data_IF_318125411214
#
_entry.id   IF_318125411214
#
_cell.length_a   1.000
_cell.length_b   1.000
_cell.length_c   1.000
_cell.angle_alpha   90.00
_cell.angle_beta   90.00
_cell.angle_gamma   90.00
#
_symmetry.space_group_name_H-M   'P 1'
#
loop_
_entity.id
_entity.type
_entity.pdbx_description
1 polymer ?
#
# COMPACT_ATOMS: atom_id res chain seq x y z
N UNK A 1 10.07 -17.97 -7.88
CA UNK A 1 9.26 -17.52 -7.18
C UNK A 1 8.43 -16.89 -7.42
N UNK A 2 7.11 -17.19 -7.56
CA UNK A 2 5.99 -16.19 -8.70
C UNK A 2 5.76 -15.18 -7.29
N UNK A 3 5.64 -13.70 -8.58
CA UNK A 3 5.64 -12.14 -8.22
C UNK A 3 4.41 -12.44 -7.35
N UNK A 4 3.01 -13.05 -7.51
CA UNK A 4 2.03 -12.90 -6.50
C UNK A 4 2.41 -13.59 -4.98
N UNK A 5 3.44 -14.19 -5.13
CA UNK A 5 3.56 -14.61 -3.85
C UNK A 5 4.50 -14.15 -3.05
N UNK A 6 5.62 -13.41 -4.08
CA UNK A 6 6.44 -12.06 -3.58
C UNK A 6 5.84 -11.35 -3.07
N UNK A 7 4.90 -10.62 -3.86
CA UNK A 7 4.16 -9.16 -3.17
C UNK A 7 3.32 -9.74 -1.97
N UNK A 8 2.94 -10.30 -1.91
CA UNK A 8 1.95 -10.80 -0.62
C UNK A 8 2.94 -11.37 0.60
N UNK A 9 4.36 -11.36 0.56
CA UNK A 9 5.23 -11.83 1.61
C UNK A 9 6.20 -10.01 2.17
N UNK A 10 6.22 -9.33 0.47
CA UNK A 10 6.60 -8.10 0.87
C UNK A 10 5.53 -7.46 1.88
N UNK A 11 3.60 -7.15 1.79
CA UNK A 11 3.20 -6.46 2.24
C UNK A 11 3.45 -7.11 3.37
N UNK A 12 2.80 -8.31 4.08
CA UNK A 12 2.91 -8.84 5.04
C UNK A 12 4.14 -8.52 5.90
N UNK A 13 6.17 -8.56 5.44
CA UNK A 13 6.62 -8.19 6.18
C UNK A 13 7.10 -6.84 6.37
N UNK A 14 6.73 -5.77 5.28
CA UNK A 14 6.65 -4.61 5.77
C UNK A 14 5.57 -3.42 6.49
N UNK A 15 4.38 -4.30 6.80
CA UNK A 15 2.66 -3.61 7.04
C UNK A 15 3.31 -4.12 8.66
N UNK A 16 3.33 -5.67 8.92
CA UNK A 16 2.70 -6.22 10.40
C UNK A 16 2.90 -5.65 11.64
N UNK A 17 3.85 -4.09 11.28
CA UNK A 17 3.84 -3.78 12.23
C UNK A 17 3.00 -1.74 12.38
N UNK A 18 2.75 -1.60 10.94
CA UNK A 18 1.36 -0.88 11.30
C UNK A 18 0.33 -0.62 12.25
N UNK A 19 0.17 0.12 12.83
CA UNK A 19 -1.08 0.14 13.65
C UNK A 19 -2.32 -0.24 13.33
N UNK A 20 -2.70 -0.01 12.13
CA UNK A 20 -4.22 0.10 11.30
C UNK A 20 -3.86 -1.28 10.34
N UNK A 21 -3.11 -1.93 9.88
CA UNK A 21 -2.73 -2.96 9.13
C UNK A 21 -3.29 -4.23 10.22
N UNK A 22 -4.62 -4.99 9.34
CA UNK A 22 -4.83 -6.35 9.76
C UNK A 22 -4.30 -7.30 8.42
N UNK A 23 -4.47 -8.41 9.02
CA UNK A 23 -4.13 -8.98 7.92
C UNK A 23 -5.56 -9.94 7.13
N UNK A 24 -5.98 -10.14 6.17
CA UNK A 24 -6.91 -10.54 5.28
C UNK A 24 -6.94 -12.29 6.20
N UNK A 25 -8.39 -12.82 6.69
CA UNK A 25 -8.42 -14.16 6.78
C UNK A 25 -8.03 -15.10 5.81
N UNK A 26 -7.63 -16.29 6.03
CA UNK A 26 -7.41 -17.11 4.65
C UNK A 26 -8.95 -17.18 4.26
N UNK A 27 -9.00 -16.92 2.52
CA UNK A 27 -10.07 -17.01 1.79
C UNK A 27 -11.29 -15.85 1.30
N UNK A 28 -10.47 -14.52 2.52
CA UNK A 28 -11.12 -13.58 2.47
C UNK A 28 -11.58 -12.73 1.06
N UNK A 29 -12.53 -12.65 0.93
CA UNK A 29 -13.01 -12.61 -0.82
C UNK A 29 -12.53 -11.26 -1.14
N UNK A 30 -12.06 -11.24 -2.50
CA UNK A 30 -11.08 -9.68 -2.78
C UNK A 30 -12.24 -8.59 -3.02
N UNK A 31 -11.64 -7.79 -2.46
CA UNK A 31 -12.66 -6.65 -2.96
C UNK A 31 -13.29 -6.06 -4.23
N UNK A 32 -14.29 -5.18 -4.01
CA UNK A 32 -15.03 -4.95 -5.21
C UNK A 32 -13.76 -4.12 -6.62
N UNK A 33 -14.15 -4.45 -7.60
CA UNK A 33 -13.45 -4.27 -9.24
C UNK A 33 -11.75 -5.15 -9.03
N UNK A 34 -11.79 -6.42 -7.96
CA UNK A 34 -10.35 -7.20 -8.15
C UNK A 34 -11.35 -7.97 -9.28
N UNK A 35 -9.96 -8.54 -9.94
CA UNK A 35 -9.69 -9.67 -11.19
C UNK A 35 -9.84 -10.83 -10.16
N UNK A 36 -10.62 -11.69 -11.50
CA UNK A 36 -10.96 -12.94 -11.08
C UNK A 36 -10.44 -13.88 -9.78
N UNK A 37 -9.19 -13.75 -10.20
CA UNK A 37 -8.25 -14.97 -9.15
C UNK A 37 -7.26 -13.99 -8.20
N UNK A 38 -7.57 -12.61 -8.01
CA UNK A 38 -7.14 -11.78 -7.23
C UNK A 38 -6.99 -12.09 -5.56
N UNK A 39 -5.88 -12.17 -5.33
CA UNK A 39 -6.25 -12.50 -3.39
C UNK A 39 -5.90 -11.75 -2.39
N UNK A 40 -6.60 -11.01 -1.54
CA UNK A 40 -6.46 -10.14 -0.29
C UNK A 40 -5.63 -10.48 0.17
N UNK A 41 -4.74 -9.88 0.62
CA UNK A 41 -3.54 -9.80 1.60
C UNK A 41 -3.81 -8.93 3.03
N UNK A 42 -4.37 -7.62 3.08
CA UNK A 42 -4.88 -7.51 4.26
C UNK A 42 -4.93 -5.88 3.86
N UNK A 43 -5.94 -5.63 5.10
CA UNK A 43 -6.76 -4.27 5.46
C UNK A 43 -5.65 -3.21 5.85
N UNK A 44 -5.65 -1.86 5.75
CA UNK A 44 -5.34 -1.01 6.33
C UNK A 44 -6.37 -0.10 6.59
N UNK A 45 -6.64 0.73 7.77
CA UNK A 45 -7.52 1.72 8.20
C UNK A 45 -6.33 3.12 8.46
N UNK A 46 -6.71 3.87 8.11
CA UNK A 46 -6.15 5.37 8.63
C UNK A 46 -7.15 6.19 9.18
N UNK A 47 -6.86 6.06 10.48
CA UNK A 47 -8.17 7.00 11.19
C UNK A 47 -6.99 8.88 10.88
N UNK A 48 -7.43 9.14 10.11
CA UNK A 48 -6.45 10.87 9.65
C UNK A 48 -7.25 11.52 10.57
N UNK A 49 -7.32 12.60 10.59
CA UNK A 49 -7.87 14.06 11.33
C UNK A 49 -8.79 14.12 10.42
N UNK A 50 -8.38 14.33 9.08
CA UNK A 50 -10.02 14.18 7.89
C UNK A 50 -10.91 13.72 7.60
N UNK A 51 -10.80 12.43 8.06
CA UNK A 51 -11.55 11.19 7.96
C UNK A 51 -10.73 9.47 7.94
N UNK A 52 -11.54 9.19 8.18
CA UNK A 52 -11.41 7.19 8.12
C UNK A 52 -10.74 7.30 6.49
N UNK A 53 -10.01 6.25 6.15
CA UNK A 53 -9.55 5.65 4.75
C UNK A 53 -9.21 4.46 4.77
N UNK A 54 -9.22 3.47 3.85
CA UNK A 54 -9.17 2.57 3.81
C UNK A 54 -8.36 2.45 2.93
N UNK A 55 -7.41 1.07 2.62
CA UNK A 55 -6.51 0.70 2.10
C UNK A 55 -6.65 -0.66 1.87
N UNK A 56 -7.04 -1.06 0.64
CA UNK A 56 -7.34 -3.06 0.51
C UNK A 56 -5.47 -3.19 -0.12
N UNK A 57 -5.07 -4.17 0.53
CA UNK A 57 -3.65 -4.81 -0.28
C UNK A 57 -3.62 -5.63 -0.53
N UNK A 58 -3.75 -6.28 -2.07
CA UNK A 58 -3.95 -7.94 -2.48
C UNK A 58 -2.82 -8.13 -3.16
N UNK A 59 -2.42 -9.12 -4.13
CA UNK A 59 -1.44 -9.69 -4.46
C UNK A 59 -0.97 -9.11 -5.86
N UNK A 60 -2.00 -8.25 -6.51
CA UNK A 60 -1.96 -7.38 -7.74
C UNK A 60 -2.28 -6.44 -7.94
N UNK A 61 -2.74 -5.42 -6.56
CA UNK A 61 -3.48 -3.90 -6.77
C UNK A 61 -3.15 -3.33 -5.30
N UNK A 62 -3.00 -2.25 -5.36
CA UNK A 62 -3.81 -1.75 -4.14
C UNK A 62 -4.87 -1.13 -4.52
N UNK A 63 -6.37 -0.75 -3.18
CA UNK A 63 -7.10 -0.57 -3.81
C UNK A 63 -6.92 0.28 -2.78
N UNK A 64 -7.39 2.11 -2.74
CA UNK A 64 -7.77 2.99 -2.07
C UNK A 64 -9.06 3.71 -1.99
N UNK A 65 -9.49 3.41 -0.86
CA UNK A 65 -10.99 3.95 -0.40
C UNK A 65 -11.03 5.21 -0.16
N UNK A 66 -11.65 6.17 -1.02
CA UNK A 66 -11.94 7.76 -1.17
C UNK A 66 -13.83 7.57 -2.03
N UNK A 67 -13.90 8.92 -2.49
CA UNK A 67 -15.17 9.05 -3.21
C UNK A 67 -15.49 8.01 -3.91
N UNK A 68 -14.60 7.20 -4.76
CA UNK A 68 -14.63 6.28 -5.77
C UNK A 68 -12.95 5.15 -5.60
N UNK A 69 -13.76 3.94 -5.41
CA UNK A 69 -12.92 3.20 -5.00
C UNK A 69 -11.78 3.08 -6.89
N UNK A 70 -10.56 3.61 -5.88
CA UNK A 70 -9.10 3.87 -6.72
C UNK A 70 -8.26 2.56 -7.40
N UNK A 71 -8.19 1.81 -8.33
CA UNK A 71 -7.42 0.27 -7.95
C UNK A 71 -5.94 0.98 -8.52
N UNK A 72 -4.57 0.80 -7.92
CA UNK A 72 -3.37 0.81 -8.29
C UNK A 72 -2.82 -0.65 -8.64
N UNK A 73 -2.39 -1.01 -9.86
CA UNK A 73 -1.96 -2.55 -10.30
C UNK A 73 -0.64 -2.02 -9.47
N UNK A 74 -0.07 -2.99 -8.92
CA UNK A 74 1.54 -3.25 -8.33
C UNK A 74 2.73 -3.56 -9.76
N UNK A 75 1.88 -3.61 -10.64
CA UNK A 75 2.75 -3.74 -12.11
C UNK A 75 2.70 -1.95 -12.46
N UNK A 76 1.86 -1.15 -12.50
CA UNK A 76 1.84 0.07 -12.90
C UNK A 76 2.88 1.18 -12.21
N UNK A 77 2.94 0.54 -10.77
CA UNK A 77 3.79 1.27 -9.63
C UNK A 77 5.42 1.59 -10.21
N UNK A 78 5.69 2.44 -10.27
CA UNK A 78 7.07 2.85 -10.84
C UNK A 78 8.18 3.61 -10.56
N UNK A 79 7.81 4.88 -9.36
CA UNK A 79 8.01 4.93 -8.03
C UNK A 79 7.50 5.74 -6.85
N UNK A 80 7.82 6.39 -6.08
CA UNK A 80 7.28 7.59 -4.68
C UNK A 80 7.83 8.60 -4.33
N UNK A 81 7.02 9.47 -3.95
CA UNK A 81 7.65 10.63 -3.59
C UNK A 81 7.80 10.52 -2.18
N UNK A 82 8.97 10.98 -1.49
CA UNK A 82 9.57 10.68 -0.09
C UNK A 82 8.63 11.96 0.57
N UNK A 83 7.61 12.08 1.57
CA UNK A 83 7.43 13.37 2.36
C UNK A 83 8.75 14.05 2.99
N UNK A 84 8.41 15.35 2.42
CA UNK A 84 9.49 16.31 2.64
C UNK A 84 9.92 16.75 4.04
N UNK A 85 8.88 16.01 5.01
CA UNK A 85 8.95 16.55 6.69
C UNK A 85 8.00 15.01 6.93
N UNK A 86 8.95 14.69 8.33
CA UNK A 86 8.69 13.35 9.16
C UNK A 86 7.38 14.02 10.29
N UNK A 87 7.25 15.50 9.98
CA UNK A 87 6.07 15.68 10.66
C UNK A 87 4.94 15.74 9.84
N UNK A 88 3.78 15.54 10.28
CA UNK A 88 2.45 16.14 9.68
C UNK A 88 2.56 14.97 7.96
N UNK A 89 2.60 13.89 7.98
CA UNK A 89 2.77 13.27 6.75
C UNK A 89 1.11 12.42 6.77
N UNK A 90 0.16 12.97 6.05
CA UNK A 90 -1.14 12.32 5.63
C UNK A 90 -1.67 11.15 4.86
N UNK A 91 -0.18 10.69 3.77
CA UNK A 91 0.32 9.59 3.01
C UNK A 91 1.28 9.95 2.09
N UNK A 92 1.47 9.02 1.48
CA UNK A 92 2.70 8.67 0.53
C UNK A 92 1.60 8.63 -1.44
N UNK A 93 3.04 9.49 -1.70
CA UNK A 93 2.59 9.82 -3.65
C UNK A 93 3.02 8.61 -4.26
N UNK A 94 2.27 8.00 -4.90
CA UNK A 94 2.52 6.65 -5.60
C UNK A 94 2.61 7.06 -7.10
N UNK A 95 3.77 6.76 -7.39
CA UNK A 95 4.08 7.31 -9.03
C UNK A 95 3.30 6.26 -10.07
N UNK A 96 2.41 6.10 -10.55
CA UNK A 96 2.18 4.79 -11.85
C UNK A 96 2.65 5.54 -13.10
N UNK A 97 2.49 4.17 -14.01
CA UNK A 97 2.23 4.97 -15.60
C UNK A 97 1.28 5.55 -16.02
N UNK A 98 0.78 5.73 -15.55
CA UNK A 98 -0.60 6.39 -15.48
C UNK A 98 -0.62 7.86 -14.69
N UNK A 99 -0.04 8.44 -14.07
CA UNK A 99 0.10 9.25 -13.06
C UNK A 99 0.48 9.52 -12.01
N UNK A 100 0.34 10.21 -11.12
CA UNK A 100 0.44 10.37 -9.06
C UNK A 100 -0.54 9.59 -8.82
N UNK A 101 -0.79 8.96 -7.54
CA UNK A 101 -1.74 8.34 -6.52
C UNK A 101 -1.28 9.07 -5.22
N UNK A 102 -2.27 9.61 -4.59
CA UNK A 102 -2.50 9.79 -3.36
C UNK A 102 -2.58 8.98 -2.74
N UNK A 103 -2.11 7.98 -1.36
CA UNK A 103 -2.21 7.09 -0.42
C UNK A 103 -1.69 7.33 0.28
N UNK A 104 -3.43 7.53 1.19
CA UNK A 104 -3.69 7.84 2.65
C UNK A 104 -2.77 6.48 3.42
N UNK A 105 -1.76 7.70 4.48
CA UNK A 105 -1.16 6.54 5.51
C UNK A 105 -0.65 8.06 6.57
N UNK A 106 -1.48 8.08 7.31
CA UNK A 106 -1.18 8.89 8.52
C UNK A 106 -0.13 8.62 9.50
N UNK A 107 0.85 9.19 9.39
CA UNK A 107 1.61 9.27 10.68
C UNK A 107 1.53 9.53 11.94
N UNK A 108 2.09 10.48 12.06
CA UNK A 108 2.10 10.99 13.16
C UNK A 108 1.00 12.12 13.72
N UNK A 109 0.19 12.41 12.40
CA UNK A 109 -1.11 12.32 12.69
C UNK A 109 -2.75 11.83 12.78
N UNK A 110 -1.73 10.41 12.80
CA UNK A 110 -3.20 9.23 12.79
C UNK A 110 -3.47 8.87 14.28
N UNK A 111 -4.29 8.03 14.98
CA UNK A 111 -5.09 7.75 16.17
C UNK A 111 -3.53 7.02 17.17
N UNK A 112 -2.42 6.67 16.24
CA UNK A 112 -1.46 6.29 17.04
C UNK A 112 -0.55 7.20 17.34
N UNK A 113 -0.62 8.87 16.87
CA UNK A 113 0.94 9.36 16.72
C UNK A 113 1.68 8.96 16.63
N UNK A 114 2.50 7.73 15.96
CA UNK A 114 3.58 7.07 15.18
C UNK A 114 3.45 7.26 14.00
N UNK A 115 4.72 7.86 13.32
CA UNK A 115 5.13 8.03 12.17
C UNK A 115 5.77 6.83 11.48
N UNK A 116 5.14 5.35 12.11
CA UNK A 116 5.89 4.44 11.40
C UNK A 116 4.99 4.23 9.60
N UNK A 117 3.49 4.16 9.85
CA UNK A 117 2.62 3.65 9.12
C UNK A 117 3.17 4.16 7.77
N UNK A 118 3.20 5.33 7.68
CA UNK A 118 4.04 5.54 6.18
C UNK A 118 5.56 5.59 5.84
N UNK A 119 5.93 5.11 6.87
CA UNK A 119 7.32 4.38 6.84
C UNK A 119 7.53 3.42 5.96
N UNK A 120 6.61 2.53 6.71
CA UNK A 120 6.20 1.36 6.32
C UNK A 120 5.99 0.91 5.10
N UNK A 121 5.09 1.85 4.37
CA UNK A 121 4.11 1.87 2.97
C UNK A 121 5.77 2.13 1.99
N UNK A 122 6.39 3.20 2.80
CA UNK A 122 7.73 3.61 1.57
C UNK A 122 8.64 2.58 1.94
N UNK A 123 8.73 1.50 2.43
CA UNK A 123 9.59 0.58 2.29
C UNK A 123 9.21 -0.51 1.75
N UNK A 124 7.58 -0.73 2.08
CA UNK A 124 7.22 -1.78 0.93
C UNK A 124 7.26 -1.53 -0.92
N UNK A 125 7.27 0.08 -0.91
CA UNK A 125 7.31 0.64 -2.28
C UNK A 125 8.63 0.22 -2.52
N UNK A 126 9.78 0.94 -2.17
CA UNK A 126 11.13 0.53 -2.02
C UNK A 126 11.30 -0.78 -2.30
N UNK A 127 11.26 -1.82 -1.54
CA UNK A 127 11.35 -3.19 -1.97
C UNK A 127 10.68 -3.73 -3.12
N UNK A 128 9.69 -3.34 -3.79
CA UNK A 128 8.60 -3.61 -4.76
C UNK A 128 9.63 -2.92 -5.86
N UNK A 129 10.14 -1.48 -5.86
CA UNK A 129 10.91 -0.82 -7.35
C UNK A 129 12.43 -1.56 -7.06
N UNK A 130 13.42 -1.71 -6.14
CA UNK A 130 14.51 -2.32 -6.15
C UNK A 130 14.76 -3.49 -6.65
N UNK A 131 13.55 -4.45 -6.39
CA UNK A 131 13.15 -5.71 -6.75
C UNK A 131 12.69 -5.78 -8.58
N UNK A 132 12.07 -4.81 -9.25
CA UNK A 132 11.97 -4.74 -10.71
C UNK A 132 13.39 -4.49 -11.42
N UNK A 133 13.68 -3.37 -10.70
CA UNK A 133 15.39 -2.71 -11.32
C UNK A 133 15.93 -4.16 -11.67
N UNK A 134 16.35 -5.02 -10.50
CA UNK A 134 17.49 -6.35 -10.34
C UNK A 134 16.34 -7.05 -11.74
N UNK A 135 15.21 -7.27 -12.09
CA UNK A 135 14.90 -7.79 -13.13
C UNK A 135 15.06 -7.21 -14.74
N UNK A 136 14.98 -6.09 -14.94
CA UNK A 136 15.56 -5.33 -16.19
C UNK A 136 16.93 -5.78 -16.68
N UNK A 137 17.78 -5.55 -15.51
CA UNK A 137 19.55 -5.91 -15.73
C UNK A 137 19.70 -7.26 -15.75
N UNK A 138 19.20 -8.12 -16.43
CA UNK A 138 18.67 -9.56 -15.89
C UNK A 138 18.50 -10.19 -17.75
#
# INVERSE_FOLDING_TARGET
MNERALIASLVRRHLKHAAGFELAPEGAPPPDGAEADERRIGDYESACPDGTRALVFTDRALYVDGTQRQRVPWSEVVDYELPASKRAVDGVRVLTTSGAVFVPMCGERGPTGKFKDAFDMIRLLKALRDRRARERDR
#
